data_IF_133740688750
#
_entry.id   IF_133740688750
#
_cell.length_a   1.000
_cell.length_b   1.000
_cell.length_c   1.000
_cell.angle_alpha   90.00
_cell.angle_beta   90.00
_cell.angle_gamma   90.00
#
_symmetry.space_group_name_H-M   'P 1'
#
loop_
_entity.id
_entity.type
_entity.pdbx_description
1 polymer ?
#
# COMPACT_ATOMS: atom_id res chain seq x y z
N UNK A 1 5.52 6.92 -1.14
CA UNK A 1 6.19 8.38 -1.88
C UNK A 1 5.24 9.84 -1.12
N UNK A 2 6.33 10.59 -0.28
CA UNK A 2 5.82 11.72 0.41
C UNK A 2 4.84 12.46 -0.71
N UNK A 3 4.18 13.42 -0.37
CA UNK A 3 3.56 14.37 -0.86
C UNK A 3 4.44 15.81 -1.67
N UNK A 4 4.81 15.97 -2.60
CA UNK A 4 5.64 17.51 -2.67
C UNK A 4 4.84 18.98 -1.39
N UNK A 5 3.58 18.68 -1.54
CA UNK A 5 3.02 19.63 -0.64
C UNK A 5 3.84 19.36 0.53
N UNK A 6 3.83 18.26 1.29
CA UNK A 6 3.98 18.27 3.17
C UNK A 6 5.11 18.30 2.91
N UNK A 7 6.02 17.88 1.89
CA UNK A 7 7.52 18.54 1.99
C UNK A 7 7.74 20.21 2.03
N UNK A 8 6.55 20.84 1.12
CA UNK A 8 6.86 22.31 1.05
C UNK A 8 6.39 22.85 2.50
N UNK A 9 5.38 22.36 3.37
CA UNK A 9 4.95 22.64 4.46
C UNK A 9 6.03 22.61 5.17
N UNK A 10 7.10 21.34 5.76
CA UNK A 10 8.17 21.67 6.34
C UNK A 10 9.18 22.67 5.90
N UNK A 11 9.71 22.70 4.68
CA UNK A 11 10.69 23.77 4.13
C UNK A 11 10.11 25.02 4.36
N UNK A 12 8.75 25.16 4.76
CA UNK A 12 8.36 26.55 4.56
C UNK A 12 7.92 26.94 6.27
N UNK A 13 8.59 26.14 7.46
CA UNK A 13 8.27 26.13 8.61
C UNK A 13 10.67 26.62 8.94
N UNK A 14 9.88 27.84 8.98
CA UNK A 14 11.67 28.69 9.91
C UNK A 14 11.77 28.10 11.17
N UNK A 15 11.24 27.16 11.83
CA UNK A 15 11.65 26.74 13.65
C UNK A 15 12.11 25.31 13.35
N UNK A 16 11.68 24.50 12.16
CA UNK A 16 12.00 22.99 12.31
C UNK A 16 13.36 22.84 10.78
N UNK A 17 13.67 23.69 10.07
CA UNK A 17 13.86 23.60 8.97
C UNK A 17 15.57 23.20 9.59
N UNK A 18 16.02 24.84 10.26
CA UNK A 18 17.20 25.00 11.06
C UNK A 18 17.85 23.40 11.84
N UNK A 19 16.45 22.31 12.24
CA UNK A 19 16.80 21.44 12.86
C UNK A 19 16.91 20.04 12.35
N UNK A 20 16.68 20.36 11.22
CA UNK A 20 16.75 18.90 10.65
C UNK A 20 17.87 18.71 9.84
N UNK A 21 18.82 17.81 10.38
CA UNK A 21 20.10 17.81 9.58
C UNK A 21 20.30 16.82 7.97
N UNK A 22 19.00 15.84 8.27
CA UNK A 22 18.88 15.54 6.96
C UNK A 22 17.12 15.07 6.76
N UNK A 23 16.42 14.53 5.76
CA UNK A 23 15.46 13.76 5.41
C UNK A 23 15.31 13.18 4.38
N UNK A 24 15.06 12.17 4.86
CA UNK A 24 14.75 10.85 3.68
C UNK A 24 13.87 9.89 3.85
N UNK A 25 13.90 9.71 2.61
CA UNK A 25 12.29 8.38 3.00
C UNK A 25 12.91 7.26 1.87
N UNK A 26 12.49 6.37 3.28
CA UNK A 26 12.96 4.99 3.20
C UNK A 26 12.93 4.01 3.05
N UNK A 27 11.57 3.98 2.24
CA UNK A 27 10.40 2.79 2.04
C UNK A 27 10.61 1.60 2.34
N UNK A 28 10.17 1.54 3.74
CA UNK A 28 10.13 0.59 4.28
C UNK A 28 8.58 0.65 4.84
N UNK A 29 7.87 0.43 4.68
CA UNK A 29 6.35 0.74 5.09
C UNK A 29 5.79 -0.90 5.49
N UNK A 30 6.64 -1.50 5.83
CA UNK A 30 6.16 -3.32 6.66
C UNK A 30 6.89 -3.65 7.47
N UNK A 31 6.03 -4.07 8.39
CA UNK A 31 7.12 -5.09 9.61
C UNK A 31 7.34 -6.09 10.06
N UNK A 32 8.70 -6.68 9.52
CA UNK A 32 9.30 -7.81 9.60
C UNK A 32 8.91 -8.59 10.66
N UNK A 33 7.84 -9.41 10.69
CA UNK A 33 7.81 -10.78 11.79
C UNK A 33 9.15 -11.32 12.18
N UNK A 34 9.42 -11.90 10.62
CA UNK A 34 10.65 -13.03 10.70
C UNK A 34 11.47 -12.83 9.52
N UNK A 35 12.69 -13.93 9.29
CA UNK A 35 13.28 -13.73 8.33
C UNK A 35 13.02 -13.72 6.70
N UNK A 36 10.99 -14.80 6.66
CA UNK A 36 10.55 -14.89 5.45
C UNK A 36 8.95 -13.99 5.85
N UNK A 37 8.94 -13.83 7.32
CA UNK A 37 7.46 -13.11 7.30
C UNK A 37 7.22 -11.48 7.23
N UNK A 38 6.69 -11.11 7.10
CA UNK A 38 5.92 -9.22 6.55
C UNK A 38 4.99 -9.37 7.08
N UNK A 39 4.17 -7.90 7.73
CA UNK A 39 2.72 -7.85 7.30
C UNK A 39 2.98 -6.30 7.11
N UNK A 40 1.80 -6.04 6.31
CA UNK A 40 1.73 -4.41 5.75
C UNK A 40 1.02 -4.04 6.61
N UNK A 41 0.12 -4.57 8.13
CA UNK A 41 -0.15 -3.20 9.79
C UNK A 41 -1.37 -2.94 8.84
N UNK A 42 -2.68 -3.70 8.14
CA UNK A 42 -3.97 -2.88 8.10
C UNK A 42 -5.01 -3.30 8.44
N UNK A 43 -5.26 -2.59 10.29
CA UNK A 43 -6.25 -3.65 11.38
C UNK A 43 -7.51 -3.88 10.49
N UNK A 44 -7.86 -3.00 9.49
CA UNK A 44 -9.30 -3.41 9.07
C UNK A 44 -9.44 -3.56 7.84
N UNK A 45 -8.82 -4.45 7.25
CA UNK A 45 -8.27 -4.71 5.98
C UNK A 45 -8.96 -5.57 5.83
N UNK A 46 -9.95 -7.04 6.64
CA UNK A 46 -10.57 -7.52 6.68
C UNK A 46 -11.79 -7.40 6.02
N UNK A 47 -12.19 -5.92 6.96
CA UNK A 47 -13.68 -5.54 7.77
C UNK A 47 -13.89 -4.67 5.75
N UNK A 48 -12.56 -3.42 5.46
CA UNK A 48 -12.44 -2.78 4.11
C UNK A 48 -13.03 -3.63 2.73
N UNK A 49 -12.14 -4.33 2.80
CA UNK A 49 -12.01 -5.45 1.73
C UNK A 49 -13.07 -6.58 1.35
N UNK A 50 -13.48 -7.10 2.28
CA UNK A 50 -13.97 -8.47 2.70
C UNK A 50 -15.66 -8.53 3.14
N UNK A 51 -15.80 -7.24 4.09
CA UNK A 51 -17.11 -6.45 4.92
C UNK A 51 -18.11 -6.61 4.08
N UNK A 52 -19.51 -5.99 4.44
CA UNK A 52 -20.51 -6.06 3.68
C UNK A 52 -20.77 -4.29 3.76
N UNK A 53 -19.68 -3.68 4.28
CA UNK A 53 -19.36 -1.85 4.11
C UNK A 53 -17.87 -1.94 3.03
N UNK A 54 -17.56 -2.83 2.37
CA UNK A 54 -17.14 -2.66 1.33
C UNK A 54 -17.07 -1.80 -0.17
N UNK A 55 -19.21 -1.69 -0.17
CA UNK A 55 -19.55 -0.94 -1.17
C UNK A 55 -18.68 0.68 -0.97
N UNK A 56 -18.35 0.80 0.43
CA UNK A 56 -17.77 1.96 0.22
C UNK A 56 -16.29 2.02 -0.30
N UNK A 57 -16.65 2.66 -1.81
CA UNK A 57 -15.43 2.44 -3.18
C UNK A 57 -14.31 3.42 -2.08
N UNK A 58 -14.34 4.45 -1.71
CA UNK A 58 -13.12 5.16 -1.32
C UNK A 58 -12.29 4.27 -0.41
N UNK A 59 -13.24 4.10 0.64
CA UNK A 59 -12.35 3.20 1.76
C UNK A 59 -11.59 1.81 1.19
N UNK A 60 -12.26 0.88 0.18
CA UNK A 60 -12.17 -0.24 -0.41
C UNK A 60 -10.61 0.73 -1.64
N UNK A 61 -10.68 1.67 -2.14
CA UNK A 61 -9.62 1.90 -2.93
C UNK A 61 -8.34 2.18 -2.32
N UNK A 62 -8.50 3.01 -0.79
CA UNK A 62 -7.52 3.62 0.32
C UNK A 62 -7.00 2.55 0.52
N UNK A 63 -7.57 1.40 1.07
CA UNK A 63 -7.00 0.27 1.74
C UNK A 63 -6.17 -0.73 0.57
N UNK A 64 -6.87 -0.50 -0.57
CA UNK A 64 -5.66 -1.48 -1.08
C UNK A 64 -4.27 -0.95 -1.85
N UNK A 65 -4.67 0.84 -2.03
CA UNK A 65 -3.66 1.38 -2.42
C UNK A 65 -2.56 1.07 -1.75
N UNK A 66 -2.69 1.62 0.01
CA UNK A 66 -2.09 1.31 0.78
C UNK A 66 -1.20 -0.02 0.84
N UNK A 67 -2.08 -1.19 0.98
CA UNK A 67 -1.31 -2.34 0.85
C UNK A 67 -0.65 -2.64 -0.13
N UNK A 68 -0.98 -2.23 -1.43
CA UNK A 68 0.31 -2.17 -2.87
C UNK A 68 1.22 -1.08 -2.52
N UNK A 69 1.37 0.20 -2.17
CA UNK A 69 2.09 0.82 -1.70
C UNK A 69 3.27 0.13 -0.56
N UNK A 70 2.50 -0.79 0.20
CA UNK A 70 3.15 -0.88 1.15
C UNK A 70 4.13 -2.72 0.83
N UNK A 71 3.85 -3.48 -0.02
CA UNK A 71 3.99 -4.50 -1.03
C UNK A 71 5.61 -4.15 -1.66
N UNK A 72 5.17 -3.10 -2.32
CA UNK A 72 6.07 -2.27 -3.23
C UNK A 72 7.54 -1.82 -2.84
N UNK A 73 7.63 -1.48 -1.80
CA UNK A 73 8.21 -1.23 -0.88
C UNK A 73 8.92 -2.52 -0.36
N UNK A 74 8.23 -3.50 0.41
CA UNK A 74 8.89 -4.89 -0.19
C UNK A 74 10.22 -5.42 -1.11
N UNK A 75 9.32 -5.19 -2.13
CA UNK A 75 10.12 -5.38 -3.28
C UNK A 75 11.34 -4.51 -3.22
N UNK A 76 10.92 -3.29 -3.68
CA UNK A 76 12.57 -1.95 -3.41
C UNK A 76 13.27 -2.64 -2.34
N UNK A 77 13.35 -2.92 -1.11
CA UNK A 77 13.82 -3.34 0.56
C UNK A 77 14.77 -4.58 -0.19
N UNK A 78 14.22 -5.35 -1.30
CA UNK A 78 15.04 -6.75 -1.52
C UNK A 78 15.63 -6.65 -2.52
N UNK A 79 15.48 -5.36 -3.56
CA UNK A 79 15.83 -4.85 -4.66
C UNK A 79 15.24 -6.16 -5.83
N UNK A 80 14.18 -6.38 -6.05
CA UNK A 80 13.46 -7.45 -6.45
C UNK A 80 12.45 -6.83 -7.54
N UNK A 81 12.75 -7.27 -8.66
CA UNK A 81 11.01 -6.69 -9.60
C UNK A 81 10.68 -8.08 -9.90
N UNK A 82 9.44 -8.46 -9.13
CA UNK A 82 9.02 -9.92 -9.51
C UNK A 82 7.48 -10.04 -10.75
N UNK A 83 7.12 -11.19 -11.00
CA UNK A 83 6.35 -11.07 -12.08
C UNK A 83 4.97 -11.75 -10.40
N UNK A 84 4.24 -10.34 -10.80
CA UNK A 84 2.57 -9.92 -10.41
C UNK A 84 1.99 -11.24 -10.37
N UNK A 85 1.67 -12.60 -9.73
CA UNK A 85 0.63 -13.06 -9.97
C UNK A 85 -0.68 -12.94 -9.25
N UNK A 86 -1.97 -13.07 -9.30
CA UNK A 86 -3.02 -13.24 -8.94
C UNK A 86 -3.79 -14.53 -8.83
N UNK A 87 -5.15 -15.11 -7.86
CA UNK A 87 -5.58 -15.59 -8.37
C UNK A 87 -6.90 -15.42 -8.64
N UNK A 88 -7.40 -15.39 -10.08
CA UNK A 88 -8.07 -14.52 -10.97
C UNK A 88 -9.94 -15.46 -10.36
N UNK A 89 -10.52 -14.57 -10.55
CA UNK A 89 -12.26 -15.19 -10.22
C UNK A 89 -12.44 -15.98 -11.56
N UNK A 90 -13.55 -17.00 -11.12
CA UNK A 90 -13.57 -18.18 -11.65
C UNK A 90 -14.41 -17.48 -12.88
N UNK A 91 -15.52 -16.50 -12.90
CA UNK A 91 -16.11 -15.26 -13.94
C UNK A 91 -16.16 -14.38 -13.92
N UNK A 92 -15.18 -13.89 -14.33
CA UNK A 92 -15.42 -12.28 -13.65
C UNK A 92 -16.28 -11.00 -14.18
N UNK A 93 -17.55 -11.65 -15.24
CA UNK A 93 -18.33 -10.84 -14.82
C UNK A 93 -19.56 -11.06 -14.30
N UNK A 94 -19.60 -12.16 -12.91
CA UNK A 94 -20.53 -12.56 -12.33
C UNK A 94 -19.77 -12.61 -10.70
N UNK A 95 -18.72 -12.37 -11.04
CA UNK A 95 -17.46 -11.85 -9.36
C UNK A 95 -18.10 -11.34 -8.52
N UNK A 96 -18.45 -11.32 -7.21
CA UNK A 96 -18.54 -10.79 -6.50
C UNK A 96 -17.45 -10.04 -6.13
N UNK A 97 -16.89 -8.56 -5.25
CA UNK A 97 -16.04 -7.44 -5.60
C UNK A 97 -15.01 -8.12 -4.74
N UNK A 98 -14.99 -9.03 -3.71
CA UNK A 98 -14.12 -9.37 -3.46
C UNK A 98 -13.25 -10.57 -3.65
N UNK A 99 -13.65 -11.42 -4.85
CA UNK A 99 -13.06 -12.31 -5.56
C UNK A 99 -12.31 -11.86 -6.97
N UNK A 100 -12.85 -9.94 -6.70
CA UNK A 100 -11.82 -9.19 -7.64
C UNK A 100 -10.36 -8.75 -6.90
N UNK A 101 -10.78 -8.55 -5.56
CA UNK A 101 -9.83 -7.80 -4.72
C UNK A 101 -8.23 -8.36 -5.21
N UNK A 102 -7.71 -9.67 -5.45
CA UNK A 102 -6.36 -9.71 -5.94
C UNK A 102 -6.21 -9.91 -7.30
N UNK A 103 -7.13 -9.58 -7.98
CA UNK A 103 -6.70 -8.87 -9.81
C UNK A 103 -6.28 -7.35 -9.57
N UNK A 104 -7.35 -6.80 -8.53
CA UNK A 104 -7.05 -4.96 -8.20
C UNK A 104 -5.67 -4.75 -7.48
N UNK A 105 -5.27 -5.61 -6.49
CA UNK A 105 -4.05 -5.41 -5.66
C UNK A 105 -3.10 -5.64 -6.43
N UNK A 106 -3.39 -6.89 -7.42
CA UNK A 106 -2.06 -7.43 -8.23
C UNK A 106 -1.71 -5.51 -9.42
N UNK A 107 -3.03 -5.47 -9.93
CA UNK A 107 -3.11 -4.08 -10.69
C UNK A 107 -1.82 -3.27 -10.17
N UNK A 108 -2.28 -2.75 -9.16
CA UNK A 108 -1.95 -1.38 -8.32
C UNK A 108 -0.91 -1.88 -7.97
N UNK A 109 -0.26 -3.28 -7.48
CA UNK A 109 1.71 -3.31 -7.01
C UNK A 109 2.30 -2.96 -8.60
N UNK A 110 1.88 -3.20 -9.86
CA UNK A 110 2.42 -3.33 -10.81
C UNK A 110 2.52 -1.77 -11.57
N UNK A 111 1.42 -0.98 -11.02
CA UNK A 111 1.05 0.04 -11.72
C UNK A 111 2.82 1.29 -10.57
#
# INVERSE_FOLDING_TARGET
>A
PVSKEMVNHIKCDVSVVPRIGALREMNLEFFPVDSQVFITDHENAMEELCGQSAEDSRKFDTCLQTMATRIATVFASLKELPFVRYRAARDPDTAHDRELVPSKLASAIWD
#
